data_IF_996540116777
#
_entry.id   IF_996540116777
#
_cell.length_a   1.000
_cell.length_b   1.000
_cell.length_c   1.000
_cell.angle_alpha   90.00
_cell.angle_beta   90.00
_cell.angle_gamma   90.00
#
_symmetry.space_group_name_H-M   'P 1'
#
loop_
_entity.id
_entity.type
_entity.pdbx_description
1 polymer ?
#
# COMPACT_ATOMS: atom_id res chain seq x y z
N UNK A 1 40.25 -6.82 -23.52
CA UNK A 1 38.36 -7.32 -23.56
C UNK A 1 38.38 -7.13 -22.19
N UNK A 2 37.60 -6.33 -22.01
CA UNK A 2 36.49 -6.86 -20.52
C UNK A 2 34.86 -6.36 -20.95
N UNK A 3 34.06 -6.93 -21.79
CA UNK A 3 32.85 -6.73 -21.86
C UNK A 3 32.03 -6.52 -20.61
N UNK A 4 31.62 -5.06 -20.69
CA UNK A 4 30.69 -5.33 -19.28
C UNK A 4 29.46 -5.87 -19.61
N UNK A 5 29.41 -6.95 -18.43
CA UNK A 5 27.73 -7.84 -18.24
C UNK A 5 26.84 -6.37 -17.47
N UNK A 6 25.96 -6.26 -18.86
CA UNK A 6 25.10 -5.92 -18.43
C UNK A 6 23.81 -6.74 -17.68
N UNK A 7 23.98 -6.65 -16.35
CA UNK A 7 23.12 -6.61 -15.21
C UNK A 7 21.66 -6.57 -15.61
N UNK A 8 21.01 -7.71 -15.76
CA UNK A 8 19.59 -7.92 -16.01
C UNK A 8 19.09 -7.95 -14.75
N UNK A 9 18.39 -6.72 -14.76
CA UNK A 9 17.84 -5.97 -13.65
C UNK A 9 16.10 -7.06 -12.92
N UNK A 10 16.88 -7.80 -11.88
CA UNK A 10 15.58 -8.71 -11.64
C UNK A 10 14.11 -7.58 -12.10
N UNK A 11 13.72 -7.95 -12.48
CA UNK A 11 12.13 -7.60 -12.69
C UNK A 11 11.42 -8.32 -11.27
N UNK A 12 10.70 -7.09 -10.56
CA UNK A 12 10.15 -7.48 -9.18
C UNK A 12 9.34 -8.52 -9.47
N UNK A 13 9.44 -9.69 -9.34
CA UNK A 13 8.47 -10.88 -9.83
C UNK A 13 7.29 -10.63 -8.79
N UNK A 14 6.27 -10.45 -9.76
CA UNK A 14 5.04 -10.01 -9.25
C UNK A 14 4.76 -11.05 -7.84
N UNK A 15 4.27 -10.51 -6.83
CA UNK A 15 3.82 -11.54 -5.61
C UNK A 15 3.08 -12.53 -5.99
N UNK A 16 2.95 -13.88 -5.94
CA UNK A 16 2.27 -14.79 -6.59
C UNK A 16 0.43 -14.68 -5.97
N UNK A 17 0.58 -14.13 -4.41
CA UNK A 17 -0.50 -13.91 -4.09
C UNK A 17 -1.08 -12.95 -4.63
N UNK A 18 -1.45 -11.89 -5.94
CA UNK A 18 -2.11 -11.07 -5.99
C UNK A 18 -2.08 -10.79 -7.49
N UNK A 19 -2.45 -12.00 -8.14
CA UNK A 19 -3.11 -12.21 -9.45
C UNK A 19 -4.24 -12.46 -9.72
N UNK A 20 -4.71 -11.43 -10.47
CA UNK A 20 -6.57 -11.62 -10.88
C UNK A 20 -6.66 -13.30 -11.14
N UNK A 21 -7.29 -14.10 -10.65
CA UNK A 21 -7.73 -15.24 -10.99
C UNK A 21 -7.93 -15.30 -12.66
N UNK A 22 -8.87 -14.24 -13.09
CA UNK A 22 -9.95 -14.46 -13.88
C UNK A 22 -8.64 -13.72 -15.55
N UNK A 23 -7.85 -13.00 -15.18
CA UNK A 23 -7.09 -12.14 -16.12
C UNK A 23 -5.82 -12.71 -15.96
N UNK A 24 -5.18 -13.40 -15.12
CA UNK A 24 -3.69 -13.49 -14.46
C UNK A 24 -2.83 -12.78 -14.62
N UNK A 25 -3.35 -10.92 -14.15
CA UNK A 25 -2.55 -9.74 -14.37
C UNK A 25 -2.08 -9.62 -13.07
N UNK A 26 -1.37 -8.76 -12.32
CA UNK A 26 -1.26 -8.50 -11.06
C UNK A 26 -2.51 -7.42 -10.81
N UNK A 27 -2.94 -7.34 -9.71
CA UNK A 27 -3.86 -6.33 -9.37
C UNK A 27 -3.36 -5.17 -9.06
N UNK A 28 -4.06 -3.76 -9.29
CA UNK A 28 -3.63 -2.52 -9.42
C UNK A 28 -2.89 -1.99 -8.30
N UNK A 29 -2.01 -1.01 -8.08
CA UNK A 29 -1.46 -0.60 -6.60
C UNK A 29 -2.42 0.85 -6.88
N UNK A 30 -2.94 1.32 -5.74
CA UNK A 30 -2.98 1.27 -4.05
C UNK A 30 -4.40 0.17 -4.30
N UNK A 31 -4.26 -0.74 -3.32
CA UNK A 31 -5.58 -1.45 -3.23
C UNK A 31 -6.07 -1.39 -2.14
N UNK A 32 -7.34 -1.73 -1.60
CA UNK A 32 -7.64 -2.15 -0.37
C UNK A 32 -7.44 -3.51 0.26
N UNK A 33 -7.17 -3.04 1.92
CA UNK A 33 -6.78 -4.67 2.64
C UNK A 33 -7.66 -4.32 3.75
N UNK A 34 -8.38 -5.74 3.89
CA UNK A 34 -9.56 -5.84 5.46
C UNK A 34 -8.67 -6.70 6.26
N UNK A 35 -8.65 -5.61 7.25
CA UNK A 35 -7.91 -5.82 8.75
C UNK A 35 -9.06 -5.71 9.71
N UNK A 36 -8.48 -6.87 10.39
CA UNK A 36 -9.53 -6.91 12.16
C UNK A 36 -9.26 -5.73 12.73
N UNK A 37 -10.32 -5.04 13.41
CA UNK A 37 -9.63 -3.73 14.33
C UNK A 37 -9.40 -4.54 15.74
N UNK A 38 -8.20 -4.36 16.12
CA UNK A 38 -7.46 -4.22 17.61
C UNK A 38 -8.65 -4.09 18.84
N UNK A 39 -9.41 -3.21 18.44
CA UNK A 39 -9.72 -2.27 19.81
C UNK A 39 -11.48 -2.83 20.22
N UNK A 40 -12.12 -3.47 18.92
CA UNK A 40 -13.65 -3.67 19.24
C UNK A 40 -13.68 -5.52 18.18
N UNK A 41 -12.55 -5.88 17.78
CA UNK A 41 -12.30 -7.25 16.81
C UNK A 41 -13.25 -7.06 15.63
N UNK A 42 -13.86 -6.25 14.52
CA UNK A 42 -14.65 -5.77 13.57
C UNK A 42 -13.89 -6.80 12.18
N UNK A 43 -14.06 -7.67 11.67
CA UNK A 43 -13.17 -8.20 11.17
C UNK A 43 -12.52 -7.47 9.78
N UNK A 44 -14.05 -6.51 8.85
CA UNK A 44 -13.67 -6.29 7.88
C UNK A 44 -13.43 -4.83 8.10
N UNK A 45 -12.11 -3.71 8.38
CA UNK A 45 -12.04 -2.29 8.36
C UNK A 45 -11.09 -2.39 6.76
N UNK A 46 -11.99 -1.55 6.04
CA UNK A 46 -10.85 -1.53 5.08
C UNK A 46 -10.16 -0.04 5.60
N UNK A 47 -8.58 -0.16 4.44
CA UNK A 47 -7.68 0.19 4.77
C UNK A 47 -7.09 0.32 3.44
N UNK A 48 -6.38 1.36 3.11
CA UNK A 48 -5.14 1.09 1.67
C UNK A 48 -3.81 0.40 1.90
N UNK A 49 -3.38 -0.31 1.12
CA UNK A 49 -2.53 -0.56 1.27
C UNK A 49 -1.08 0.60 1.76
N UNK A 50 -1.02 1.34 1.43
CA UNK A 50 0.12 2.65 1.60
C UNK A 50 -0.49 3.19 2.90
N UNK A 51 -1.63 3.37 3.69
CA UNK A 51 -2.00 4.14 4.68
C UNK A 51 -1.38 3.36 6.03
N UNK A 52 -0.65 4.15 6.82
CA UNK A 52 0.15 3.61 8.03
C UNK A 52 -1.04 3.71 9.21
N UNK A 53 -2.09 4.33 9.01
CA UNK A 53 -3.26 4.13 9.99
C UNK A 53 -4.61 3.72 9.48
N UNK A 54 -5.26 3.03 10.22
CA UNK A 54 -6.57 2.65 9.85
C UNK A 54 -8.06 3.07 11.03
N UNK A 55 -9.21 3.26 10.27
CA UNK A 55 -9.85 4.39 11.51
C UNK A 55 -11.18 2.79 11.31
N UNK A 56 -11.20 2.45 12.68
CA UNK A 56 -12.52 0.95 12.48
C UNK A 56 -14.48 2.18 12.43
N UNK A 57 -14.55 1.63 11.44
CA UNK A 57 -16.12 2.20 11.52
C UNK A 57 -16.89 1.31 12.08
N UNK A 58 -16.88 0.52 13.12
CA UNK A 58 -17.46 0.07 14.28
C UNK A 58 -17.72 1.17 14.95
N UNK A 59 -16.13 1.12 15.76
CA UNK A 59 -15.82 1.80 17.09
C UNK A 59 -15.52 3.32 16.99
N UNK A 60 -15.04 3.40 15.58
CA UNK A 60 -14.74 5.19 15.51
C UNK A 60 -12.79 5.54 16.03
N UNK A 61 -12.31 4.08 16.61
CA UNK A 61 -10.81 3.82 16.91
C UNK A 61 -9.88 4.21 15.99
N UNK A 62 -8.48 5.11 15.82
CA UNK A 62 -7.90 4.77 14.67
C UNK A 62 -6.76 3.42 15.67
N UNK A 63 -6.10 2.85 14.28
CA UNK A 63 -4.98 1.96 15.03
C UNK A 63 -4.20 2.36 13.83
N UNK A 64 -2.95 1.26 14.58
CA UNK A 64 -2.24 1.17 13.61
C UNK A 64 -1.94 0.14 12.35
N UNK A 65 -1.68 0.41 11.26
CA UNK A 65 -1.57 -0.42 10.22
C UNK A 65 -0.28 -0.43 9.65
N UNK A 66 0.24 -1.53 8.98
CA UNK A 66 1.75 -2.13 8.70
C UNK A 66 1.71 -1.64 7.11
N UNK A 67 2.08 -1.14 6.29
CA UNK A 67 2.09 -1.81 4.93
C UNK A 67 2.91 -2.62 4.17
N UNK A 68 1.91 -3.65 3.74
CA UNK A 68 2.72 -4.78 3.23
C UNK A 68 4.08 -4.40 2.18
N UNK A 69 4.74 -5.24 2.41
CA UNK A 69 6.20 -4.78 1.55
C UNK A 69 6.05 -4.19 0.15
N UNK A 70 4.52 -5.33 -0.53
CA UNK A 70 4.13 -5.35 -1.38
C UNK A 70 3.37 -4.42 -2.16
N UNK A 71 3.07 -3.12 -0.92
CA UNK A 71 2.55 -2.05 -1.66
C UNK A 71 3.55 -1.10 -2.08
N UNK A 72 3.09 -0.14 -3.32
CA UNK A 72 4.30 0.73 -3.65
C UNK A 72 5.16 0.21 -4.60
N UNK A 73 5.07 -0.71 -5.13
CA UNK A 73 5.65 -1.79 -6.23
C UNK A 73 5.87 -0.94 -7.88
N UNK A 74 4.50 0.14 -7.89
CA UNK A 74 4.36 0.84 -8.89
C UNK A 74 4.36 2.44 -8.70
N UNK A 75 4.63 2.86 -9.49
CA UNK A 75 5.46 4.79 -9.56
C UNK A 75 3.64 5.37 -9.27
N UNK A 76 2.97 4.83 -9.74
CA UNK A 76 1.54 6.10 -9.24
C UNK A 76 1.18 5.47 -8.01
N UNK A 77 1.13 4.01 -7.46
CA UNK A 77 1.44 4.56 -5.88
C UNK A 77 1.88 5.22 -4.72
N UNK A 78 2.00 6.64 -4.98
CA UNK A 78 2.71 7.59 -4.01
C UNK A 78 1.76 7.00 -2.87
N UNK A 79 2.40 6.73 -1.64
CA UNK A 79 2.47 7.05 -0.31
C UNK A 79 2.83 8.58 -0.29
N UNK A 80 1.06 8.97 0.35
CA UNK A 80 1.78 10.47 1.08
C UNK A 80 2.86 11.08 1.76
N UNK A 81 3.45 11.50 1.01
CA UNK A 81 4.82 12.32 1.75
C UNK A 81 4.49 12.44 2.88
N UNK A 82 5.42 12.39 4.31
CA UNK A 82 4.61 12.90 5.44
C UNK A 82 5.15 14.33 5.53
N UNK A 83 5.65 14.62 4.29
CA UNK A 83 6.42 15.99 4.09
C UNK A 83 5.41 16.83 3.38
N UNK A 84 4.33 16.52 2.85
CA UNK A 84 2.73 17.17 1.66
C UNK A 84 2.05 17.86 2.61
N UNK A 85 1.68 17.34 3.83
CA UNK A 85 0.45 17.72 4.35
C UNK A 85 1.33 19.06 5.76
N UNK A 86 1.60 19.89 5.48
CA UNK A 86 2.25 20.85 6.43
C UNK A 86 1.74 21.96 5.73
N UNK A 87 1.30 22.18 4.01
CA UNK A 87 0.70 23.84 3.29
C UNK A 87 -0.38 23.84 3.38
N UNK A 88 -1.49 23.90 4.16
CA UNK A 88 -2.74 24.39 4.41
C UNK A 88 -3.03 25.55 5.61
N UNK A 89 -2.08 26.23 5.71
CA UNK A 89 -2.44 27.25 6.55
C UNK A 89 -2.01 28.53 6.18
N UNK A 90 -2.55 29.24 5.31
CA UNK A 90 -1.99 30.62 5.19
C UNK A 90 -3.32 31.13 4.04
N UNK A 91 -3.91 31.28 4.25
CA UNK A 91 -4.98 32.42 3.53
C UNK A 91 -6.34 33.00 4.56
N UNK A 92 -5.74 33.66 5.13
CA UNK A 92 -6.88 34.80 5.59
C UNK A 92 -6.11 36.11 6.09
#
# INVERSE_FOLDING_TARGET
>A
MTDTERGDRPTPEPNPLRIDPATGLALPDPYPEYVTCPHCGEPEVEVFCYETQGRCHRCGELFEHIPPVTCGQWPYCKRANPGELTNKKGAS
#
